data_IF_847001521935
#
_entry.id   IF_847001521935
#
_cell.length_a   1.000
_cell.length_b   1.000
_cell.length_c   1.000
_cell.angle_alpha   90.00
_cell.angle_beta   90.00
_cell.angle_gamma   90.00
#
_symmetry.space_group_name_H-M   'P 1'
#
loop_
_entity.id
_entity.type
_entity.pdbx_description
1 polymer ?
#
# COMPACT_ATOMS: atom_id res chain seq x y z
N UNK A 1 -3.42 -0.45 -23.74
CA UNK A 1 -3.32 -0.45 -22.61
C UNK A 1 -4.58 -0.15 -21.87
N UNK A 2 -5.64 -1.14 -21.66
CA UNK A 2 -6.94 -0.61 -21.19
C UNK A 2 -6.98 -0.37 -19.87
N UNK A 3 -7.35 1.08 -19.72
CA UNK A 3 -8.00 1.74 -18.64
C UNK A 3 -8.74 0.70 -17.92
N UNK A 4 -8.36 0.28 -16.80
CA UNK A 4 -9.79 -0.17 -15.93
C UNK A 4 -10.18 0.92 -15.32
N UNK A 5 -11.65 1.08 -15.90
CA UNK A 5 -12.40 2.04 -15.28
C UNK A 5 -12.87 2.24 -13.94
N UNK A 6 -12.22 3.04 -12.81
CA UNK A 6 -12.58 3.07 -11.95
C UNK A 6 -13.76 2.28 -11.47
N UNK A 7 -14.99 2.58 -11.89
CA UNK A 7 -15.98 2.23 -11.98
C UNK A 7 -16.27 0.82 -11.91
N UNK A 8 -15.73 -0.13 -12.78
CA UNK A 8 -15.33 -1.57 -12.89
C UNK A 8 -14.71 -1.90 -11.62
N UNK A 9 -14.09 -1.23 -10.74
CA UNK A 9 -13.30 -1.80 -9.54
C UNK A 9 -14.29 -2.00 -8.17
N UNK A 10 -15.30 -1.52 -8.61
CA UNK A 10 -16.31 -0.75 -7.17
C UNK A 10 -17.18 -1.67 -7.15
N UNK A 11 -17.55 -2.95 -8.12
CA UNK A 11 -18.57 -3.57 -8.33
C UNK A 11 -18.08 -5.23 -8.46
N UNK A 12 -16.25 -5.35 -8.67
CA UNK A 12 -15.83 -6.55 -8.86
C UNK A 12 -16.01 -7.25 -7.09
N UNK A 13 -16.33 -8.33 -7.45
CA UNK A 13 -16.77 -9.80 -6.20
C UNK A 13 -15.41 -9.35 -5.25
N UNK A 14 -15.31 -8.71 -4.29
CA UNK A 14 -14.56 -8.82 -3.01
C UNK A 14 -13.52 -9.98 -3.09
N UNK A 15 -12.31 -10.61 -3.31
CA UNK A 15 -11.57 -11.28 -3.21
C UNK A 15 -11.80 -11.81 -1.87
N UNK A 16 -12.13 -13.37 -1.22
CA UNK A 16 -11.62 -13.88 -0.07
C UNK A 16 -10.42 -12.73 0.81
N UNK A 17 -11.01 -12.87 2.01
CA UNK A 17 -9.92 -12.21 3.24
C UNK A 17 -8.80 -13.41 3.21
N UNK A 18 -7.37 -12.56 3.43
CA UNK A 18 -6.16 -13.32 2.86
C UNK A 18 -5.88 -13.74 1.39
N UNK A 19 -6.83 -13.40 0.80
CA UNK A 19 -6.37 -13.52 -1.22
C UNK A 19 -5.28 -12.50 -1.20
N UNK A 20 -3.78 -13.20 -1.39
CA UNK A 20 -3.01 -12.12 -2.19
C UNK A 20 -3.31 -11.52 -3.85
N UNK A 21 -4.01 -10.49 -4.04
CA UNK A 21 -3.93 -10.02 -4.64
C UNK A 21 -2.71 -9.25 -6.05
N UNK A 22 -1.75 -9.04 -5.55
CA UNK A 22 -0.65 -8.70 -5.85
C UNK A 22 0.70 -8.88 -5.33
N UNK A 23 1.70 -8.99 -6.25
CA UNK A 23 3.46 -9.67 -5.82
C UNK A 23 3.51 -8.15 -6.18
N UNK A 24 4.86 -7.48 -5.42
CA UNK A 24 5.43 -6.48 -5.72
C UNK A 24 6.67 -7.08 -6.11
N UNK A 25 7.32 -6.26 -6.51
CA UNK A 25 9.01 -6.27 -7.26
C UNK A 25 9.89 -5.96 -5.52
N UNK A 26 10.87 -6.34 -6.20
CA UNK A 26 12.14 -6.08 -5.27
C UNK A 26 12.35 -4.65 -4.82
N UNK A 27 12.09 -3.68 -5.47
CA UNK A 27 12.49 -2.88 -5.24
C UNK A 27 11.00 -1.80 -4.58
N UNK A 28 10.18 -2.22 -5.11
CA UNK A 28 8.80 -1.81 -4.22
C UNK A 28 8.72 -2.23 -3.23
N UNK A 29 9.03 -3.52 -2.77
CA UNK A 29 9.03 -3.96 -1.25
C UNK A 29 10.07 -3.03 -0.42
N UNK A 30 11.60 -3.01 -0.98
CA UNK A 30 12.41 -1.78 -0.84
C UNK A 30 12.13 -0.49 -0.29
N UNK A 31 11.30 0.05 -1.04
CA UNK A 31 10.56 1.41 -0.75
C UNK A 31 9.58 1.39 0.59
N UNK A 32 8.90 0.54 0.58
CA UNK A 32 7.66 -0.09 1.56
C UNK A 32 8.64 0.17 3.04
N UNK A 33 9.63 -1.13 2.70
CA UNK A 33 10.32 -1.19 4.23
C UNK A 33 10.90 0.20 4.45
N UNK A 34 11.77 0.90 3.96
CA UNK A 34 12.36 2.23 4.31
C UNK A 34 11.17 3.14 4.52
N UNK A 35 10.01 3.41 4.41
CA UNK A 35 8.65 3.51 4.76
C UNK A 35 8.40 3.42 6.10
N UNK A 36 8.27 2.07 6.18
CA UNK A 36 7.97 1.36 7.79
C UNK A 36 9.08 1.33 8.94
N UNK A 37 10.21 1.57 8.20
CA UNK A 37 11.10 1.95 9.25
C UNK A 37 11.31 3.09 9.87
N UNK A 38 11.27 4.09 8.79
CA UNK A 38 10.65 5.88 9.13
C UNK A 38 9.86 5.97 10.07
N UNK A 39 8.69 5.39 9.62
CA UNK A 39 7.82 5.28 10.79
C UNK A 39 7.88 4.50 12.20
N UNK A 40 8.75 3.92 12.30
CA UNK A 40 9.15 3.22 13.29
C UNK A 40 9.89 4.01 14.16
N UNK A 41 11.05 4.53 13.58
CA UNK A 41 11.76 5.52 14.03
C UNK A 41 10.97 7.12 14.74
N UNK A 42 10.39 7.19 13.75
CA UNK A 42 9.01 8.01 14.17
C UNK A 42 8.47 8.14 15.61
N UNK A 43 7.84 6.85 15.63
CA UNK A 43 6.87 6.75 16.76
C UNK A 43 7.82 6.58 18.03
N UNK A 44 8.73 6.34 17.64
CA UNK A 44 9.97 5.58 19.09
C UNK A 44 10.63 7.34 19.50
N UNK A 45 10.67 8.04 19.02
CA UNK A 45 10.92 9.99 19.01
C UNK A 45 10.00 10.88 18.88
N UNK A 46 10.04 11.81 19.82
CA UNK A 46 9.16 12.54 19.76
C UNK A 46 9.53 13.58 18.58
N UNK A 47 9.44 13.41 17.43
CA UNK A 47 9.46 14.06 16.20
C UNK A 47 8.30 15.01 16.38
N UNK A 48 8.36 16.17 15.42
CA UNK A 48 7.71 17.27 15.04
C UNK A 48 6.36 17.07 14.35
N UNK A 49 5.25 17.60 14.43
CA UNK A 49 4.57 16.97 13.23
C UNK A 49 4.81 17.40 11.98
N UNK A 50 5.85 18.08 11.08
CA UNK A 50 5.78 18.38 9.95
C UNK A 50 6.41 16.85 9.76
N UNK A 51 7.79 16.12 10.13
CA UNK A 51 8.20 15.12 10.00
C UNK A 51 7.13 13.77 9.74
N UNK A 52 6.18 14.04 10.82
CA UNK A 52 5.59 12.76 10.72
C UNK A 52 4.10 12.91 9.47
N UNK A 53 4.01 14.02 9.18
CA UNK A 53 3.32 14.36 7.67
C UNK A 53 4.14 14.20 6.36
N UNK A 54 5.71 14.52 6.53
CA UNK A 54 5.90 14.17 5.33
C UNK A 54 5.91 12.56 4.97
N UNK A 55 6.07 11.97 6.55
CA UNK A 55 6.16 10.01 6.38
C UNK A 55 4.86 9.92 5.86
N UNK A 56 3.47 10.36 6.34
CA UNK A 56 2.45 9.77 6.18
C UNK A 56 1.94 9.97 4.88
N UNK A 57 2.66 11.23 4.00
CA UNK A 57 2.30 11.97 2.70
C UNK A 57 3.14 10.48 1.52
N UNK A 58 4.50 10.72 2.18
CA UNK A 58 5.38 9.41 1.25
C UNK A 58 4.14 8.23 1.40
N UNK A 59 3.90 7.50 2.23
CA UNK A 59 3.22 6.39 2.28
C UNK A 59 1.56 6.57 1.52
N UNK A 60 1.25 7.30 1.38
CA UNK A 60 -0.05 7.58 0.39
C UNK A 60 0.27 7.34 -0.41
N UNK A 61 1.50 7.99 -1.32
CA UNK A 61 1.79 8.22 -2.43
C UNK A 61 2.56 6.81 -3.13
N UNK A 62 3.02 6.35 -2.15
CA UNK A 62 3.58 4.74 -2.33
C UNK A 62 2.50 3.75 -2.63
N UNK A 63 1.77 3.93 -1.90
CA UNK A 63 0.06 3.12 -1.87
C UNK A 63 -0.56 3.35 -3.26
N UNK A 64 -1.08 4.61 -3.29
CA UNK A 64 -1.71 5.25 -4.55
C UNK A 64 -1.00 4.62 -5.76
N UNK A 65 0.27 4.74 -5.64
CA UNK A 65 1.45 4.44 -7.24
C UNK A 65 0.77 2.69 -7.04
N UNK A 66 1.17 1.72 -6.21
CA UNK A 66 1.01 0.33 -6.09
C UNK A 66 -0.87 -0.02 -6.57
N UNK A 67 -1.57 1.09 -6.31
CA UNK A 67 -2.79 0.57 -6.27
C UNK A 67 -3.20 0.40 -7.46
N UNK A 68 -2.85 1.80 -8.65
CA UNK A 68 -2.48 2.47 -9.79
C UNK A 68 -1.89 1.42 -11.00
N UNK A 69 -0.84 0.75 -10.06
CA UNK A 69 -0.02 -0.28 -11.00
C UNK A 69 -0.75 -1.37 -11.15
N UNK A 70 -1.35 -1.96 -10.31
CA UNK A 70 -1.97 -3.39 -10.07
C UNK A 70 -3.33 -3.32 -9.71
N UNK A 71 -3.74 -2.14 -10.39
CA UNK A 71 -5.85 -1.48 -10.76
C UNK A 71 -6.60 -2.22 -9.23
N UNK A 72 -5.82 -1.87 -7.87
CA UNK A 72 -6.35 -2.68 -6.91
C UNK A 72 -7.46 -1.68 -6.25
N UNK A 73 -8.88 -1.43 -5.79
CA UNK A 73 -9.34 -0.17 -5.53
C UNK A 73 -9.27 -0.38 -3.55
N UNK A 74 -9.21 1.01 -3.55
CA UNK A 74 -8.96 1.66 -2.43
C UNK A 74 -10.04 1.64 -1.37
N UNK A 75 -10.94 0.78 -1.43
CA UNK A 75 -12.08 0.87 -1.17
C UNK A 75 -11.79 -0.52 -0.24
N UNK A 76 -11.47 -1.67 -1.05
CA UNK A 76 -10.89 -3.01 -0.59
C UNK A 76 -9.98 -2.79 0.89
N UNK A 77 -9.97 -3.37 2.03
CA UNK A 77 -9.17 -3.87 2.99
C UNK A 77 -8.18 -4.32 2.69
N UNK A 78 -7.09 -3.57 1.80
CA UNK A 78 -5.78 -4.43 1.23
C UNK A 78 -4.86 -3.46 2.52
N UNK A 79 -3.44 -4.76 2.54
CA UNK A 79 -2.69 -4.53 3.19
C UNK A 79 -1.26 -4.91 2.59
N UNK A 80 -0.13 -4.31 2.99
CA UNK A 80 1.08 -4.50 1.94
C UNK A 80 2.03 -5.05 3.26
N UNK A 81 2.74 -6.00 2.51
CA UNK A 81 3.70 -6.83 3.57
C UNK A 81 5.14 -6.81 2.45
N UNK A 82 6.06 -6.11 3.44
CA UNK A 82 7.05 -6.28 2.28
C UNK A 82 8.33 -7.04 2.51
N UNK A 83 7.89 -8.29 3.64
CA UNK A 83 8.69 -8.90 3.72
C UNK A 83 8.79 -9.93 2.95
N UNK A 84 7.42 -10.97 2.44
CA UNK A 84 6.81 -11.49 2.10
C UNK A 84 6.14 -11.22 0.36
N UNK A 85 6.65 -9.70 0.24
CA UNK A 85 6.47 -8.66 -0.91
C UNK A 85 5.28 -9.04 -1.56
N UNK A 86 4.11 -8.82 -1.07
CA UNK A 86 2.63 -9.21 -0.88
C UNK A 86 1.44 -8.21 -0.91
N UNK A 87 0.99 -8.20 -1.34
CA UNK A 87 -0.13 -7.62 -1.36
C UNK A 87 -1.46 -8.17 -1.30
N UNK A 88 -2.65 -7.95 -0.05
CA UNK A 88 -3.32 -9.07 0.23
C UNK A 88 -4.63 -8.77 1.06
N UNK A 89 -5.41 -9.22 1.04
CA UNK A 89 -7.20 -8.18 1.57
C UNK A 89 -6.93 -9.19 3.59
N UNK A 90 -6.48 -8.05 3.75
CA UNK A 90 -6.62 -8.18 5.70
C UNK A 90 -8.03 -9.04 5.62
N UNK A 91 -8.05 -9.23 7.06
CA UNK A 91 -8.78 -10.07 8.17
C UNK A 91 -10.09 -9.01 8.96
#
# INVERSE_FOLDING_TARGET
MAMMRIKDNIEAEKPVRGTVVATLTDEEAAAYREIAISYEAARMTHITLTLAREIAEKKAEWWETICIKYGLPHTWPLVADYVEKVVYVAE
#
